data_IF_874208457365
#
_entry.id   IF_874208457365
#
_cell.length_a   1.000
_cell.length_b   1.000
_cell.length_c   1.000
_cell.angle_alpha   90.00
_cell.angle_beta   90.00
_cell.angle_gamma   90.00
#
_symmetry.space_group_name_H-M   'P 1'
#
loop_
_entity.id
_entity.type
_entity.pdbx_description
1 polymer ?
#
# COMPACT_ATOMS: atom_id res chain seq x y z
N UNK A 1 -2.29 -23.15 -29.63
CA UNK A 1 -3.83 -23.34 -29.06
C UNK A 1 -3.92 -22.86 -27.75
N UNK A 2 -4.18 -21.82 -27.21
CA UNK A 2 -4.44 -21.80 -25.90
C UNK A 2 -5.86 -22.24 -25.27
N UNK A 3 -5.80 -23.29 -24.29
CA UNK A 3 -7.10 -23.74 -24.14
C UNK A 3 -8.10 -22.67 -23.60
N UNK A 4 -9.17 -23.45 -23.50
CA UNK A 4 -10.30 -22.21 -23.45
C UNK A 4 -10.66 -21.97 -21.89
N UNK A 5 -10.55 -20.72 -21.22
CA UNK A 5 -10.88 -20.77 -19.88
C UNK A 5 -11.40 -21.81 -19.22
N UNK A 6 -12.91 -22.24 -19.46
CA UNK A 6 -13.59 -23.47 -18.96
C UNK A 6 -13.15 -24.54 -18.89
N UNK A 7 -11.99 -25.11 -19.77
CA UNK A 7 -11.40 -26.46 -19.55
C UNK A 7 -10.13 -26.29 -18.70
N UNK A 8 -9.87 -25.37 -18.31
CA UNK A 8 -8.44 -25.08 -17.36
C UNK A 8 -8.53 -25.54 -15.97
N UNK A 9 -7.86 -26.09 -15.16
CA UNK A 9 -8.11 -27.10 -13.92
C UNK A 9 -6.84 -25.92 -12.83
N UNK A 10 -7.74 -24.81 -12.30
CA UNK A 10 -6.90 -24.03 -11.73
C UNK A 10 -7.44 -23.81 -10.37
N UNK A 11 -6.33 -23.78 -9.46
CA UNK A 11 -5.75 -24.03 -8.37
C UNK A 11 -5.72 -22.59 -7.66
N UNK A 12 -6.12 -22.75 -5.89
CA UNK A 12 -5.77 -21.96 -5.37
C UNK A 12 -4.29 -21.73 -4.62
N UNK A 13 -3.52 -20.64 -4.49
CA UNK A 13 -1.97 -21.55 -4.19
C UNK A 13 -2.14 -21.46 -2.80
N UNK A 14 -1.24 -21.52 -2.48
CA UNK A 14 -0.97 -21.63 -0.50
C UNK A 14 -0.54 -21.27 0.42
N UNK A 15 0.42 -19.91 -0.67
CA UNK A 15 0.38 -18.59 0.52
C UNK A 15 -0.37 -17.54 0.61
N UNK A 16 -1.36 -17.70 1.37
CA UNK A 16 -2.14 -16.91 1.34
C UNK A 16 -2.46 -16.48 2.98
N UNK A 17 -2.19 -15.35 3.29
CA UNK A 17 -2.53 -14.69 4.26
C UNK A 17 -4.45 -13.68 4.11
N UNK A 18 -5.06 -13.97 5.44
CA UNK A 18 -6.43 -13.39 5.06
C UNK A 18 -6.58 -13.05 6.37
N UNK A 19 -7.82 -11.89 5.80
CA UNK A 19 -8.22 -10.88 6.91
C UNK A 19 -9.52 -10.15 6.88
N UNK A 20 -10.47 -10.72 7.98
CA UNK A 20 -12.06 -9.82 8.06
C UNK A 20 -11.85 -8.84 8.26
N UNK A 21 -12.38 -8.06 7.41
CA UNK A 21 -12.11 -6.31 7.70
C UNK A 21 -13.88 -5.92 8.25
N UNK A 22 -13.83 -4.88 9.30
CA UNK A 22 -15.61 -5.05 9.96
C UNK A 22 -16.72 -4.55 9.14
N UNK A 23 -16.22 -4.35 7.85
CA UNK A 23 -17.43 -4.24 7.26
C UNK A 23 -18.19 -5.90 6.10
N UNK A 24 -17.33 -6.26 6.67
CA UNK A 24 -18.02 -8.10 5.99
C UNK A 24 -16.90 -8.36 5.00
N UNK A 25 -16.13 -7.58 4.49
CA UNK A 25 -15.10 -7.74 3.12
C UNK A 25 -13.84 -8.98 4.08
N UNK A 26 -13.67 -9.57 3.08
CA UNK A 26 -12.51 -10.29 3.66
C UNK A 26 -11.49 -9.92 2.02
N UNK A 27 -10.16 -9.51 3.13
CA UNK A 27 -8.99 -9.42 2.17
C UNK A 27 -8.07 -10.51 2.08
N UNK A 28 -7.70 -11.06 1.37
CA UNK A 28 -6.95 -12.29 0.56
C UNK A 28 -5.23 -11.43 0.05
N UNK A 29 -4.45 -11.57 1.04
CA UNK A 29 -2.83 -11.62 0.53
C UNK A 29 -2.24 -12.48 0.32
N UNK A 30 -1.60 -12.61 -1.31
CA UNK A 30 -0.52 -13.20 -1.36
C UNK A 30 1.08 -13.01 -1.51
N UNK A 31 1.59 -13.64 0.07
CA UNK A 31 2.44 -13.60 0.53
C UNK A 31 3.94 -13.81 -0.25
N UNK A 32 3.81 -14.68 -1.56
CA UNK A 32 4.65 -14.24 -2.43
C UNK A 32 5.19 -13.77 -3.45
N UNK A 33 3.71 -12.72 -3.55
CA UNK A 33 3.51 -12.13 -4.62
C UNK A 33 3.84 -10.33 -4.55
N UNK A 34 2.92 -10.39 -2.92
CA UNK A 34 2.48 -8.77 -2.33
C UNK A 34 1.59 -8.71 -2.86
N UNK A 35 0.72 -9.47 -3.58
CA UNK A 35 -0.75 -9.03 -4.17
C UNK A 35 -2.23 -8.94 -3.15
N UNK A 36 -2.76 -8.34 -3.44
CA UNK A 36 -4.42 -8.11 -2.70
C UNK A 36 -5.14 -8.66 -3.31
N UNK A 37 -6.33 -9.01 -3.16
CA UNK A 37 -7.75 -9.69 -3.76
C UNK A 37 -8.61 -9.39 -2.14
N UNK A 38 -9.56 -7.94 -2.53
CA UNK A 38 -10.57 -7.67 -1.54
C UNK A 38 -12.20 -8.69 -2.13
N UNK A 39 -12.73 -9.59 -1.36
CA UNK A 39 -13.69 -10.07 -1.88
C UNK A 39 -14.67 -10.37 -0.28
N UNK A 40 -15.64 -10.56 -1.07
CA UNK A 40 -17.24 -11.17 0.19
C UNK A 40 -17.08 -12.13 0.37
N UNK A 41 -17.55 -12.76 1.44
CA UNK A 41 -17.44 -13.82 2.03
C UNK A 41 -17.85 -15.41 0.74
N UNK A 42 -18.77 -14.97 0.38
CA UNK A 42 -19.55 -15.85 -0.98
C UNK A 42 -18.16 -15.83 -2.20
N UNK A 43 -17.72 -14.78 -3.03
CA UNK A 43 -16.94 -14.86 -3.33
C UNK A 43 -15.28 -15.31 -2.92
N UNK A 44 -14.93 -15.40 -2.19
CA UNK A 44 -13.98 -16.25 -1.36
C UNK A 44 -14.20 -17.66 -1.33
N UNK A 45 -15.68 -18.47 -1.05
CA UNK A 45 -16.38 -19.28 -0.95
C UNK A 45 -15.75 -20.00 -2.26
N UNK A 46 -16.08 -19.59 -3.53
CA UNK A 46 -16.06 -19.70 -4.86
C UNK A 46 -14.44 -19.67 -4.92
N UNK A 47 -13.87 -19.46 -4.51
CA UNK A 47 -12.19 -19.02 -4.74
C UNK A 47 -11.67 -20.33 -4.22
N UNK A 48 -12.34 -21.11 -2.87
CA UNK A 48 -12.21 -21.76 -2.26
C UNK A 48 -12.55 -23.06 -2.61
N UNK A 49 -13.09 -23.60 -3.80
CA UNK A 49 -13.48 -24.54 -4.54
C UNK A 49 -12.66 -25.01 -5.66
N UNK A 50 -11.47 -24.10 -6.37
CA UNK A 50 -10.55 -24.24 -6.80
C UNK A 50 -9.61 -25.31 -5.87
N UNK A 51 -9.39 -26.34 -6.28
CA UNK A 51 -8.66 -27.24 -5.83
C UNK A 51 -7.56 -27.80 -6.74
N UNK A 52 -7.76 -27.38 -8.00
CA UNK A 52 -6.92 -27.99 -9.01
C UNK A 52 -7.54 -29.34 -9.82
N UNK A 53 -8.46 -30.09 -9.07
CA UNK A 53 -9.10 -31.09 -9.53
C UNK A 53 -10.62 -30.75 -10.47
N UNK A 54 -11.20 -29.51 -10.32
CA UNK A 54 -12.55 -29.32 -10.94
C UNK A 54 -12.01 -28.21 -11.71
N UNK A 55 -12.52 -28.27 -13.26
CA UNK A 55 -12.68 -27.47 -14.17
C UNK A 55 -13.18 -26.06 -13.92
N UNK A 56 -12.58 -24.92 -14.43
CA UNK A 56 -13.74 -23.37 -14.33
C UNK A 56 -15.20 -24.00 -14.19
N UNK A 57 -15.49 -24.77 -15.72
CA UNK A 57 -16.53 -24.45 -15.48
C UNK A 57 -17.62 -25.73 -14.73
N UNK A 58 -16.84 -26.55 -14.35
CA UNK A 58 -17.57 -27.70 -12.97
C UNK A 58 -18.13 -26.52 -12.07
N UNK A 59 -17.28 -25.87 -11.62
CA UNK A 59 -17.19 -24.63 -10.14
C UNK A 59 -18.24 -23.99 -10.98
N UNK A 60 -18.71 -23.18 -11.67
CA UNK A 60 -19.55 -22.50 -12.20
C UNK A 60 -20.56 -23.06 -12.38
N UNK A 61 -21.01 -24.54 -12.60
CA UNK A 61 -22.15 -25.07 -12.24
C UNK A 61 -22.44 -25.18 -11.00
N UNK A 62 -21.63 -25.43 -9.76
CA UNK A 62 -21.63 -25.72 -8.60
C UNK A 62 -22.32 -24.55 -8.06
N UNK A 63 -21.91 -23.22 -8.19
CA UNK A 63 -22.34 -21.90 -7.89
C UNK A 63 -23.32 -21.79 -8.54
N UNK A 64 -23.74 -22.39 -10.06
CA UNK A 64 -25.21 -21.80 -10.45
C UNK A 64 -26.52 -22.81 -10.00
N UNK A 65 -26.29 -24.31 -9.31
CA UNK A 65 -26.87 -24.62 -8.51
C UNK A 65 -27.18 -24.44 -6.90
N UNK A 66 -26.11 -23.60 -6.26
CA UNK A 66 -25.96 -23.47 -5.03
C UNK A 66 -27.19 -21.67 -5.23
N UNK A 67 -26.77 -20.83 -5.64
CA UNK A 67 -26.92 -19.49 -6.13
C UNK A 67 -28.20 -19.07 -6.60
N UNK A 68 -28.74 -20.40 -7.50
CA UNK A 68 -30.13 -20.03 -8.62
C UNK A 68 -30.15 -19.71 -9.94
N UNK A 69 -29.51 -18.08 -9.65
CA UNK A 69 -29.60 -16.57 -10.29
C UNK A 69 -27.87 -16.36 -9.99
N UNK A 70 -26.48 -16.68 -9.87
CA UNK A 70 -25.38 -16.30 -9.92
C UNK A 70 -25.25 -15.29 -11.06
N UNK A 71 -24.37 -14.22 -11.19
CA UNK A 71 -23.90 -13.00 -11.96
C UNK A 71 -22.75 -13.85 -13.10
N UNK A 72 -23.24 -14.78 -13.72
CA UNK A 72 -22.10 -15.24 -15.06
C UNK A 72 -20.70 -14.33 -15.11
N UNK A 73 -21.26 -13.20 -15.45
CA UNK A 73 -19.80 -12.04 -15.48
C UNK A 73 -18.97 -11.84 -14.02
N UNK A 74 -19.75 -11.71 -13.14
CA UNK A 74 -19.23 -11.20 -11.87
C UNK A 74 -18.00 -12.75 -11.30
N UNK A 75 -18.50 -13.55 -11.79
CA UNK A 75 -18.13 -15.02 -11.70
C UNK A 75 -16.56 -14.98 -12.83
N UNK A 76 -16.51 -14.78 -13.88
CA UNK A 76 -15.56 -14.50 -14.55
C UNK A 76 -14.72 -13.84 -14.62
N UNK A 77 -14.86 -12.54 -14.21
CA UNK A 77 -14.10 -11.18 -14.19
C UNK A 77 -13.55 -11.88 -12.44
N UNK A 78 -14.51 -12.39 -11.54
CA UNK A 78 -13.26 -13.08 -10.30
C UNK A 78 -12.27 -14.02 -10.52
N UNK A 79 -12.64 -15.24 -11.48
CA UNK A 79 -11.88 -15.91 -11.73
C UNK A 79 -10.37 -15.09 -12.76
N UNK A 80 -10.71 -14.48 -13.87
CA UNK A 80 -9.38 -13.62 -14.31
C UNK A 80 -9.04 -12.82 -13.60
N UNK A 81 -9.78 -11.99 -12.84
CA UNK A 81 -9.01 -10.85 -11.90
C UNK A 81 -8.20 -11.80 -10.80
N UNK A 82 -8.72 -13.24 -10.37
CA UNK A 82 -7.71 -13.87 -9.37
C UNK A 82 -6.63 -14.75 -9.79
N UNK A 83 -6.34 -14.97 -11.49
CA UNK A 83 -5.89 -15.55 -12.40
C UNK A 83 -4.56 -14.52 -12.37
N UNK A 84 -5.17 -13.05 -13.09
CA UNK A 84 -4.40 -12.35 -13.69
C UNK A 84 -3.20 -11.78 -12.08
N UNK A 85 -3.68 -11.62 -10.77
CA UNK A 85 -2.61 -11.37 -9.62
C UNK A 85 -2.05 -12.52 -9.23
N UNK A 86 -2.10 -14.08 -10.03
CA UNK A 86 -1.78 -15.07 -9.48
C UNK A 86 -2.45 -15.99 -7.90
N UNK A 87 -3.50 -15.40 -7.97
CA UNK A 87 -3.64 -16.19 -7.02
C UNK A 87 -4.39 -17.79 -6.90
N UNK A 88 -4.73 -17.46 -8.42
CA UNK A 88 -5.16 -19.13 -9.51
C UNK A 88 -4.13 -19.09 -10.48
N UNK A 89 -4.15 -20.80 -10.01
CA UNK A 89 -2.76 -20.85 -11.21
C UNK A 89 -3.01 -21.82 -12.01
N UNK A 90 -2.24 -22.61 -12.87
CA UNK A 90 -3.10 -23.69 -13.97
C UNK A 90 -1.90 -24.98 -13.50
N UNK A 91 -2.52 -25.86 -13.25
CA UNK A 91 -1.13 -27.09 -12.99
C UNK A 91 -0.05 -26.78 -11.16
N UNK A 92 0.55 -28.02 -11.10
CA UNK A 92 0.66 -28.06 -9.90
C UNK A 92 2.19 -27.21 -9.19
N UNK A 93 2.84 -26.07 -10.49
CA UNK A 93 3.87 -25.52 -10.19
C UNK A 93 3.17 -24.41 -10.18
N UNK A 94 3.33 -23.96 -8.92
CA UNK A 94 3.02 -22.59 -8.65
C UNK A 94 3.90 -21.46 -9.29
N UNK A 95 2.97 -20.25 -9.87
CA UNK A 95 4.07 -19.22 -10.82
C UNK A 95 5.04 -18.63 -9.63
N UNK A 96 6.32 -19.54 -9.59
CA UNK A 96 7.17 -18.20 -9.51
C UNK A 96 7.03 -16.90 -10.22
N UNK A 97 6.48 -15.72 -8.96
CA UNK A 97 6.98 -14.69 -9.28
C UNK A 97 8.52 -14.30 -9.33
N UNK A 98 9.00 -13.31 -10.26
CA UNK A 98 10.42 -12.48 -10.52
C UNK A 98 9.82 -11.21 -9.67
N UNK A 99 8.80 -10.75 -9.03
CA UNK A 99 8.10 -9.95 -8.64
C UNK A 99 8.07 -10.37 -6.89
N UNK A 100 9.05 -9.28 -6.60
CA UNK A 100 9.15 -8.98 -5.03
C UNK A 100 8.72 -9.62 -4.05
N UNK A 101 9.17 -10.56 -3.20
CA UNK A 101 9.18 -10.95 -1.73
C UNK A 101 9.40 -9.73 -1.40
N UNK A 102 8.33 -9.48 -0.23
CA UNK A 102 8.60 -8.71 0.64
C UNK A 102 10.13 -8.25 1.09
N UNK A 103 10.66 -7.31 1.35
CA UNK A 103 11.92 -7.11 1.63
C UNK A 103 11.71 -6.61 3.15
N UNK A 104 12.56 -7.37 3.72
CA UNK A 104 13.50 -6.77 5.00
C UNK A 104 14.00 -5.51 4.89
N UNK A 105 13.20 -4.19 5.62
CA UNK A 105 13.71 -3.21 6.11
C UNK A 105 14.52 -3.01 7.10
N UNK A 106 15.42 -2.30 6.32
CA UNK A 106 16.71 -1.93 7.74
C UNK A 106 16.08 -1.22 8.78
N UNK A 107 15.42 -0.11 8.51
CA UNK A 107 15.30 0.90 9.62
C UNK A 107 13.75 0.34 10.46
N UNK A 108 14.10 0.50 12.03
CA UNK A 108 12.68 -0.31 12.43
C UNK A 108 11.86 0.73 13.31
N UNK A 109 11.09 1.27 13.57
CA UNK A 109 10.28 2.21 14.73
C UNK A 109 9.58 1.73 15.49
N UNK A 110 9.86 1.29 16.87
CA UNK A 110 8.76 0.89 17.69
C UNK A 110 7.40 1.72 18.00
N UNK A 111 6.59 1.12 17.99
CA UNK A 111 5.11 2.05 17.85
C UNK A 111 5.02 3.31 18.89
N UNK A 112 5.48 2.96 20.00
CA UNK A 112 5.91 4.15 21.06
C UNK A 112 6.99 5.11 20.73
N UNK A 113 7.78 5.04 19.48
CA UNK A 113 8.72 6.09 19.18
C UNK A 113 8.35 6.50 17.67
N UNK A 114 7.99 5.59 17.48
CA UNK A 114 6.84 5.96 16.23
C UNK A 114 5.79 7.13 16.67
N UNK A 115 4.93 6.86 17.14
CA UNK A 115 3.95 7.77 17.48
C UNK A 115 4.36 9.02 18.36
N UNK A 116 5.17 9.17 19.20
CA UNK A 116 6.06 10.13 19.82
C UNK A 116 6.66 10.85 19.09
N UNK A 117 7.48 10.64 17.98
CA UNK A 117 8.11 11.40 16.92
C UNK A 117 7.44 12.08 16.03
N UNK A 118 5.80 11.10 15.63
CA UNK A 118 4.87 11.77 14.95
C UNK A 118 4.58 13.10 15.74
N UNK A 119 4.27 12.88 17.23
CA UNK A 119 3.58 13.94 17.61
C UNK A 119 4.37 15.10 17.86
N UNK A 120 5.72 15.11 18.31
CA UNK A 120 6.92 15.65 17.76
C UNK A 120 6.78 16.72 17.02
N UNK A 121 7.12 15.80 15.87
CA UNK A 121 6.82 16.94 14.32
C UNK A 121 5.70 17.31 13.99
N UNK A 122 4.35 16.75 14.50
CA UNK A 122 3.35 17.70 13.84
C UNK A 122 3.06 18.93 15.09
N UNK A 123 3.12 18.70 16.32
CA UNK A 123 3.14 19.67 17.21
C UNK A 123 4.17 20.80 16.95
N UNK A 124 5.51 20.20 16.93
CA UNK A 124 6.70 20.98 16.32
C UNK A 124 6.57 22.40 14.84
N UNK A 125 6.00 21.21 14.07
CA UNK A 125 5.92 21.92 12.98
C UNK A 125 4.83 23.06 12.48
N UNK A 126 3.81 22.48 13.71
CA UNK A 126 2.66 23.41 14.36
C UNK A 126 2.48 24.57 14.66
N UNK A 127 3.38 24.65 15.66
CA UNK A 127 3.73 25.49 16.37
C UNK A 127 4.69 26.98 15.69
N UNK A 128 5.78 25.89 14.75
CA UNK A 128 6.64 26.84 13.67
C UNK A 128 5.88 27.76 12.94
N UNK A 129 5.00 26.73 12.23
CA UNK A 129 4.03 27.76 11.36
C UNK A 129 3.00 29.01 12.11
N UNK A 130 2.78 28.58 13.08
CA UNK A 130 1.96 29.66 13.60
C UNK A 130 2.94 31.25 14.55
N UNK A 131 3.96 31.02 14.60
CA UNK A 131 5.22 31.88 14.86
C UNK A 131 5.52 32.43 13.64
N UNK A 132 6.05 31.43 12.85
CA UNK A 132 6.42 32.22 11.29
C UNK A 132 6.21 33.43 10.64
N UNK A 133 7.17 34.42 10.80
CA UNK A 133 6.77 35.22 9.85
C UNK A 133 7.53 35.27 8.65
N UNK A 134 7.78 33.75 8.08
CA UNK A 134 8.44 33.71 6.89
C UNK A 134 7.88 34.02 5.61
N UNK A 135 7.92 34.83 4.37
CA UNK A 135 7.66 34.99 3.60
C UNK A 135 7.25 33.83 2.44
N UNK A 136 6.29 33.85 2.33
CA UNK A 136 5.77 32.95 1.44
C UNK A 136 5.85 32.42 -0.17
N UNK A 137 6.87 33.70 -0.26
CA UNK A 137 6.99 33.61 -1.99
C UNK A 137 8.34 33.34 -1.81
N UNK A 138 8.79 32.52 -2.43
CA UNK A 138 10.57 32.18 -2.48
C UNK A 138 11.02 33.26 -4.27
N UNK A 139 11.97 33.42 -3.80
CA UNK A 139 12.97 33.65 -5.59
C UNK A 139 12.89 32.27 -6.21
N UNK A 140 13.53 33.50 -7.46
CA UNK A 140 13.19 32.14 -9.08
C UNK A 140 14.09 30.89 -8.46
N UNK A 141 15.46 31.07 -7.54
CA UNK A 141 16.12 29.46 -6.96
C UNK A 141 15.52 28.57 -5.40
N UNK A 142 15.06 29.84 -5.44
CA UNK A 142 13.89 29.16 -4.22
C UNK A 142 12.70 28.41 -4.94
N UNK A 143 12.32 28.27 -5.51
CA UNK A 143 11.58 27.78 -6.24
C UNK A 143 11.98 26.37 -6.44
N UNK A 144 13.44 26.30 -6.70
CA UNK A 144 13.80 24.51 -7.24
C UNK A 144 14.25 24.21 -5.42
N UNK A 145 14.55 24.73 -4.95
CA UNK A 145 15.08 23.93 -3.64
C UNK A 145 13.65 24.10 -3.12
N UNK A 146 12.42 24.41 -3.05
CA UNK A 146 11.19 23.79 -2.65
C UNK A 146 10.91 22.48 -3.31
N UNK A 147 10.96 22.60 -5.08
CA UNK A 147 10.85 20.83 -5.61
C UNK A 147 11.97 20.04 -5.09
N UNK A 148 13.21 20.56 -4.28
CA UNK A 148 13.76 19.17 -4.03
C UNK A 148 13.43 18.99 -2.85
N UNK A 149 13.21 20.33 -1.83
CA UNK A 149 13.11 19.37 -0.32
C UNK A 149 11.24 18.90 -0.65
N UNK A 150 10.51 19.19 -1.30
CA UNK A 150 9.35 18.28 -1.24
C UNK A 150 9.53 16.90 -2.25
N UNK A 151 10.24 16.32 -2.89
CA UNK A 151 11.26 15.18 -3.34
C UNK A 151 11.68 14.25 -2.04
N UNK A 152 12.64 15.77 -1.30
CA UNK A 152 13.00 14.57 -0.08
C UNK A 152 12.15 14.41 1.01
N UNK A 153 11.16 15.64 1.18
CA UNK A 153 10.26 14.92 2.09
C UNK A 153 9.41 14.03 2.08
N UNK A 154 9.11 13.75 0.75
CA UNK A 154 8.50 12.82 0.57
C UNK A 154 9.08 11.13 0.30
N UNK A 155 10.28 11.34 0.12
CA UNK A 155 10.91 10.29 0.53
C UNK A 155 10.78 9.83 1.55
N UNK A 156 11.13 10.47 2.51
CA UNK A 156 11.36 10.49 4.38
C UNK A 156 10.13 9.98 5.07
N UNK A 157 8.99 10.35 4.14
CA UNK A 157 7.42 10.10 4.44
C UNK A 157 7.26 8.43 3.99
N UNK A 158 7.93 8.15 3.33
CA UNK A 158 7.79 6.91 2.45
C UNK A 158 8.75 6.13 3.51
N UNK A 159 10.10 6.48 4.02
CA UNK A 159 11.11 5.83 4.93
C UNK A 159 10.08 5.45 6.21
N UNK A 160 9.87 6.84 7.49
CA UNK A 160 9.26 6.89 8.05
C UNK A 160 7.72 5.65 8.31
N UNK A 161 7.30 5.98 7.25
CA UNK A 161 6.24 4.86 6.70
C UNK A 161 6.52 2.93 6.98
N UNK A 162 7.51 2.87 5.72
CA UNK A 162 8.10 1.62 5.74
C UNK A 162 9.19 1.36 7.45
N UNK A 163 9.38 1.92 8.04
CA UNK A 163 9.97 1.97 9.52
C UNK A 163 8.87 1.50 10.68
N UNK A 164 7.53 1.95 10.20
CA UNK A 164 6.62 1.60 11.18
C UNK A 164 5.98 0.58 10.58
N UNK A 165 5.73 -0.17 9.34
CA UNK A 165 4.99 -1.29 8.98
C UNK A 165 6.24 -2.36 9.52
N UNK A 166 7.99 -2.65 9.08
CA UNK A 166 8.87 -3.52 9.79
C UNK A 166 8.96 -3.33 11.32
N UNK A 167 8.95 -2.55 11.69
CA UNK A 167 8.74 -2.09 13.31
C UNK A 167 7.58 -3.06 13.90
N UNK A 168 6.68 -2.99 13.07
CA UNK A 168 5.11 -3.94 13.84
C UNK A 168 5.33 -5.49 13.45
N UNK A 169 6.49 -5.78 12.36
CA UNK A 169 6.09 -7.41 12.07
C UNK A 169 5.53 -7.17 10.37
N UNK A 170 5.31 -6.10 9.80
CA UNK A 170 4.97 -6.15 8.36
C UNK A 170 5.73 -5.91 7.50
N UNK A 171 5.88 -6.70 6.12
CA UNK A 171 6.44 -6.51 5.18
C UNK A 171 6.89 -5.15 4.11
N UNK A 172 7.91 -5.01 4.11
CA UNK A 172 7.72 -3.39 2.93
C UNK A 172 7.90 -4.29 1.48
N UNK A 173 6.95 -3.80 0.84
CA UNK A 173 6.73 -4.15 -1.00
C UNK A 173 7.16 -3.11 -1.36
N UNK A 174 7.65 -3.86 -2.94
CA UNK A 174 7.71 -2.18 -3.89
C UNK A 174 8.79 -1.02 -3.27
N UNK A 175 9.91 -1.03 -2.25
CA UNK A 175 11.00 -0.35 -2.59
C UNK A 175 11.16 0.86 -4.10
N UNK A 176 10.77 1.79 -4.71
CA UNK A 176 11.26 2.23 -6.16
C UNK A 176 11.30 3.58 -5.81
N UNK A 177 11.61 3.94 -6.84
CA UNK A 177 12.23 5.65 -6.89
C UNK A 177 11.31 5.74 -8.12
N UNK A 178 10.40 6.33 -7.55
CA UNK A 178 8.77 6.73 -8.58
C UNK A 178 9.63 8.45 -9.46
N UNK A 179 8.90 8.99 -10.46
CA UNK A 179 9.55 10.01 -11.22
C UNK A 179 8.42 10.70 -11.73
N UNK A 180 7.38 10.57 -11.36
CA UNK A 180 5.87 11.19 -11.89
C UNK A 180 5.70 12.60 -10.89
N UNK A 181 6.45 13.13 -10.48
CA UNK A 181 6.82 14.75 -10.00
C UNK A 181 7.89 14.55 -11.07
N UNK A 182 8.65 16.13 -11.11
CA UNK A 182 9.57 16.52 -11.83
C UNK A 182 10.92 16.39 -11.01
N UNK A 183 10.66 16.44 -9.79
CA UNK A 183 11.99 15.46 -9.07
C UNK A 183 11.87 13.79 -8.67
N UNK A 184 12.49 12.95 -8.64
CA UNK A 184 12.37 11.83 -8.37
C UNK A 184 12.10 11.32 -6.52
N UNK A 185 11.33 10.60 -6.51
CA UNK A 185 11.16 10.22 -5.13
C UNK A 185 11.29 9.21 -4.65
N UNK A 186 11.54 8.38 -3.37
CA UNK A 186 11.57 7.22 -2.74
C UNK A 186 10.30 6.86 -2.41
N UNK A 187 9.71 5.67 -3.33
CA UNK A 187 8.17 5.47 -2.39
C UNK A 187 8.18 4.12 -2.17
N UNK A 188 7.21 3.70 -1.49
CA UNK A 188 7.03 2.04 -0.62
C UNK A 188 5.75 2.07 -0.91
N UNK A 189 5.16 0.63 -1.13
CA UNK A 189 3.28 -0.28 -0.95
C UNK A 189 3.77 -0.04 0.67
N UNK A 190 2.64 0.98 1.08
CA UNK A 190 2.29 0.74 2.51
C UNK A 190 0.62 -0.37 2.72
N UNK A 191 0.01 -0.83 1.43
CA UNK A 191 -0.92 -1.39 1.63
C UNK A 191 -1.37 -2.63 2.58
N UNK A 192 0.16 -3.15 3.09
CA UNK A 192 0.23 -4.23 3.90
C UNK A 192 -0.08 -3.71 5.23
N UNK A 193 -0.10 -2.54 5.77
CA UNK A 193 -0.82 -1.71 6.60
C UNK A 193 -1.91 -2.04 7.18
N UNK A 194 -2.59 -2.37 6.31
CA UNK A 194 -4.36 -2.78 6.23
C UNK A 194 -4.54 -4.54 6.97
N UNK A 195 -3.37 -5.12 6.47
CA UNK A 195 -3.29 -6.14 7.09
C UNK A 195 -2.47 -6.26 8.21
N UNK A 196 -2.03 -5.29 9.09
CA UNK A 196 -1.69 -4.88 10.22
C UNK A 196 -2.77 -4.62 11.23
N UNK A 197 -3.92 -4.35 10.64
CA UNK A 197 -4.95 -3.59 10.82
C UNK A 197 -4.79 -2.07 11.68
N UNK A 198 -6.16 -1.76 12.27
CA UNK A 198 -6.15 -0.05 12.70
C UNK A 198 -5.10 0.30 13.19
N UNK A 199 -4.21 -0.07 14.28
CA UNK A 199 -3.17 0.36 14.91
C UNK A 199 -1.75 0.61 14.18
N UNK A 200 -1.54 -0.31 13.04
CA UNK A 200 -0.45 0.21 11.91
C UNK A 200 -0.78 0.83 11.10
N UNK A 201 -2.27 0.54 10.77
CA UNK A 201 -2.55 1.45 9.54
C UNK A 201 -2.72 3.17 10.14
N UNK A 202 -3.37 3.30 11.17
CA UNK A 202 -3.85 4.75 12.00
C UNK A 202 -1.74 4.97 12.43
N UNK A 203 -0.95 4.49 12.86
CA UNK A 203 0.19 4.77 12.73
C UNK A 203 1.24 4.96 11.70
N UNK A 204 1.47 4.30 10.60
CA UNK A 204 1.62 4.38 9.13
C UNK A 204 0.94 5.33 8.67
N UNK A 205 -0.09 5.76 8.20
CA UNK A 205 -0.57 6.91 7.95
C UNK A 205 -0.03 8.77 9.21
N UNK A 206 -0.16 8.31 10.02
CA UNK A 206 0.18 9.16 10.80
C UNK A 206 1.58 9.77 10.43
N UNK A 207 2.53 8.96 10.78
CA UNK A 207 4.09 9.33 10.18
C UNK A 207 3.70 9.57 8.34
N UNK A 208 3.24 9.35 7.32
CA UNK A 208 3.19 10.28 6.25
C UNK A 208 2.78 11.44 6.64
N UNK A 209 1.32 11.66 7.19
CA UNK A 209 1.19 13.06 8.11
C UNK A 209 1.92 13.85 8.75
N UNK A 210 2.86 13.26 9.64
CA UNK A 210 3.61 14.07 10.13
C UNK A 210 5.14 14.35 9.30
N UNK A 211 5.63 14.05 7.87
CA UNK A 211 6.54 14.02 6.99
C UNK A 211 6.48 15.76 7.04
N UNK A 212 5.25 16.55 6.24
CA UNK A 212 5.09 17.61 5.95
C UNK A 212 5.67 18.86 7.37
N UNK A 213 4.73 18.10 8.35
CA UNK A 213 5.18 19.29 9.62
C UNK A 213 6.93 19.45 9.73
N UNK A 214 7.35 17.84 9.70
CA UNK A 214 8.97 17.58 10.05
C UNK A 214 9.28 18.79 9.36
N UNK A 215 9.54 19.07 7.50
CA UNK A 215 9.69 19.68 6.90
C UNK A 215 9.35 21.19 6.82
N UNK A 216 8.50 21.51 7.42
CA UNK A 216 8.25 22.74 7.91
C UNK A 216 8.86 23.37 9.23
N UNK A 217 9.20 22.32 9.95
CA UNK A 217 9.58 22.95 11.42
C UNK A 217 11.49 22.61 10.94
N UNK A 218 11.92 22.39 9.80
CA UNK A 218 13.06 22.15 9.54
C UNK A 218 13.40 23.67 8.69
N UNK A 219 12.19 23.88 8.10
CA UNK A 219 12.58 25.34 7.21
C UNK A 219 12.18 26.54 8.13
N UNK A 220 11.38 26.77 9.23
CA UNK A 220 11.50 27.78 10.02
C UNK A 220 12.75 27.80 11.03
N UNK A 221 13.39 26.53 11.25
CA UNK A 221 14.75 26.39 12.00
C UNK A 221 15.84 26.85 10.97
N UNK A 222 15.86 26.47 9.75
CA UNK A 222 16.73 26.85 9.15
C UNK A 222 16.62 28.28 8.74
N UNK A 223 15.39 29.62 8.85
CA UNK A 223 14.97 30.71 8.37
C UNK A 223 14.90 30.30 6.85
N UNK A 224 14.65 29.61 6.84
CA UNK A 224 14.33 29.26 4.97
C UNK A 224 12.99 28.94 4.14
N UNK A 225 12.49 30.40 3.51
CA UNK A 225 11.23 30.56 3.11
C UNK A 225 11.23 29.00 1.70
N UNK A 226 11.96 28.31 1.24
CA UNK A 226 11.67 27.38 0.20
C UNK A 226 11.50 25.93 0.85
N UNK A 227 12.32 25.97 1.82
CA UNK A 227 11.85 24.81 2.88
C UNK A 227 10.27 25.05 3.81
N UNK A 228 10.71 25.98 4.07
CA UNK A 228 9.22 26.19 4.99
C UNK A 228 8.23 26.06 3.95
N UNK A 229 8.03 26.77 2.33
CA UNK A 229 7.28 26.49 1.49
C UNK A 229 6.68 24.97 1.57
N UNK A 230 7.54 24.04 1.13
CA UNK A 230 7.73 22.83 1.03
C UNK A 230 6.91 22.28 1.76
N UNK A 231 7.04 22.12 3.02
CA UNK A 231 5.74 21.66 4.13
C UNK A 231 4.70 21.70 3.78
N UNK A 232 4.27 22.92 3.44
CA UNK A 232 2.76 23.31 2.80
C UNK A 232 2.54 22.83 1.45
N UNK A 233 3.24 22.66 0.38
CA UNK A 233 2.80 21.87 -0.83
C UNK A 233 2.70 20.59 -0.21
N UNK A 234 3.71 19.85 0.67
CA UNK A 234 3.76 17.88 0.87
C UNK A 234 2.44 18.32 1.80
N UNK A 235 1.85 18.90 2.30
CA UNK A 235 0.62 18.99 3.04
C UNK A 235 -0.59 19.00 2.04
N UNK A 236 -0.69 19.47 1.23
CA UNK A 236 -1.72 19.45 -0.07
C UNK A 236 -1.54 18.30 -1.15
N UNK A 237 0.02 17.88 -1.06
CA UNK A 237 -0.18 16.90 -1.97
C UNK A 237 -0.45 15.61 -1.02
N UNK A 238 -0.55 15.11 0.12
CA UNK A 238 -0.89 14.40 0.68
C UNK A 238 -2.10 14.02 1.40
N UNK A 239 -3.08 15.31 0.84
CA UNK A 239 -4.48 15.20 1.84
C UNK A 239 -5.42 14.80 1.15
#
# INVERSE_FOLDING_TARGET
MTPSLNDQKLRLTRWLERKDLPDGTRLLKQTNRGEYLALNGQQEGILAEFDGQQTVQEVLQGVLHAEGHPKIRAFYDLVLTAQAKGFLHEGDTEPHSTDEKGRRWNVRCTPTGAFALALCLIFGGAAAVTVSEVPLIPSAPGWFLTLLSVSLGLSLANVLAGAVLSGLGREVYRPEVRLDLVLPFFSVDTRDAIMGGRRVEALTALQMLASPFGIALIGWVMDSTPVFLAGWVMALLLA
#
